data_IF_220652256697
#
_entry.id   IF_220652256697
#
_cell.length_a   1.000
_cell.length_b   1.000
_cell.length_c   1.000
_cell.angle_alpha   90.00
_cell.angle_beta   90.00
_cell.angle_gamma   90.00
#
_symmetry.space_group_name_H-M   'P 1'
#
loop_
_entity.id
_entity.type
_entity.pdbx_description
1 polymer ?
#
# COMPACT_ATOMS: atom_id res chain seq x y z
N UNK A 1 12.88 -27.63 -17.91
CA UNK A 1 12.84 -27.69 -16.67
C UNK A 1 12.43 -26.07 -15.90
N UNK A 2 11.02 -26.17 -15.00
CA UNK A 2 10.58 -24.82 -14.31
C UNK A 2 9.53 -24.22 -15.22
N UNK A 3 8.34 -24.50 -14.71
CA UNK A 3 7.15 -23.77 -15.25
C UNK A 3 6.60 -22.94 -13.97
N UNK A 4 6.18 -21.88 -14.70
CA UNK A 4 5.59 -20.35 -14.08
C UNK A 4 5.16 -20.62 -12.86
N UNK A 5 5.68 -20.46 -11.49
CA UNK A 5 4.93 -20.04 -10.26
C UNK A 5 3.41 -19.64 -10.46
N UNK A 6 2.31 -20.46 -9.78
CA UNK A 6 1.06 -19.88 -9.69
C UNK A 6 1.44 -18.65 -8.65
N UNK A 7 0.49 -17.63 -9.31
CA UNK A 7 0.12 -16.56 -8.32
C UNK A 7 -0.85 -17.42 -7.60
N UNK A 8 -0.15 -17.66 -6.05
CA UNK A 8 -0.90 -18.24 -5.29
C UNK A 8 -2.18 -17.18 -4.54
N UNK A 9 -3.63 -18.16 -4.79
CA UNK A 9 -4.84 -17.56 -4.16
C UNK A 9 -4.57 -17.42 -2.99
N UNK A 10 -4.94 -16.13 -1.98
CA UNK A 10 -4.48 -15.98 -0.90
C UNK A 10 -4.94 -16.58 -0.19
N UNK A 11 -4.52 -17.41 1.12
CA UNK A 11 -5.02 -19.19 1.90
C UNK A 11 -5.75 -18.05 2.83
N UNK A 12 -7.15 -19.22 2.50
CA UNK A 12 -8.74 -18.63 3.04
C UNK A 12 -8.56 -18.59 4.52
N UNK A 13 -7.71 -19.33 5.51
CA UNK A 13 -7.73 -19.06 7.31
C UNK A 13 -6.73 -18.41 7.82
N UNK A 14 -7.04 -18.15 8.88
CA UNK A 14 -5.73 -17.44 9.72
C UNK A 14 -4.42 -17.72 9.38
N UNK A 15 -3.29 -16.76 9.73
CA UNK A 15 -2.35 -16.90 9.45
C UNK A 15 -1.61 -17.67 10.81
N UNK A 16 -2.40 -17.60 11.71
CA UNK A 16 -1.75 -18.48 13.35
C UNK A 16 -1.14 -20.17 13.18
N UNK A 17 -0.69 -20.87 13.40
CA UNK A 17 -0.27 -21.82 13.84
C UNK A 17 -1.69 -22.61 14.08
N UNK A 18 -2.11 -23.97 13.46
CA UNK A 18 -3.39 -24.74 13.97
C UNK A 18 -4.54 -23.70 14.02
N UNK A 19 -4.77 -23.04 13.44
CA UNK A 19 -6.19 -21.58 13.14
C UNK A 19 -6.70 -22.05 12.07
N UNK A 20 -7.61 -23.01 11.87
CA UNK A 20 -8.53 -23.04 11.04
C UNK A 20 -9.78 -22.52 10.26
N UNK A 21 -9.60 -21.12 11.41
CA UNK A 21 -10.84 -19.65 11.25
C UNK A 21 -10.57 -18.94 9.78
N UNK A 22 -12.06 -18.97 9.43
CA UNK A 22 -11.58 -17.97 8.29
C UNK A 22 -11.20 -16.89 8.94
N UNK A 23 -9.89 -16.08 7.83
CA UNK A 23 -9.67 -14.98 7.82
C UNK A 23 -10.87 -14.04 8.07
N UNK A 24 -10.44 -12.44 9.28
CA UNK A 24 -11.30 -11.62 9.50
C UNK A 24 -10.99 -10.25 8.97
N UNK A 25 -9.30 -10.28 9.98
CA UNK A 25 -8.79 -9.05 10.11
C UNK A 25 -7.55 -9.21 9.37
N UNK A 26 -7.22 -8.36 8.32
CA UNK A 26 -5.96 -8.28 7.60
C UNK A 26 -4.92 -7.01 8.79
N UNK A 27 -3.74 -7.06 8.55
CA UNK A 27 -2.59 -6.72 9.27
C UNK A 27 -2.83 -4.67 8.91
N UNK A 28 -2.96 -4.01 9.74
CA UNK A 28 -2.88 -2.40 9.47
C UNK A 28 -2.47 -2.32 8.65
N UNK A 29 -0.48 -2.62 9.05
CA UNK A 29 0.60 -2.28 9.04
C UNK A 29 0.92 -2.51 7.29
N UNK A 30 1.53 -4.01 7.16
CA UNK A 30 1.50 -4.50 6.00
C UNK A 30 0.24 -5.13 4.58
N UNK A 31 -0.98 -4.81 5.44
CA UNK A 31 -2.39 -4.89 4.82
C UNK A 31 -2.30 -6.99 4.14
N UNK A 32 -1.26 -7.48 3.98
CA UNK A 32 -0.57 -9.07 3.20
C UNK A 32 -1.60 -10.07 4.38
N UNK A 33 -0.74 -9.92 5.34
CA UNK A 33 -1.02 -11.25 6.62
C UNK A 33 -2.52 -10.82 6.87
N UNK A 34 -3.39 -11.64 7.41
CA UNK A 34 -4.94 -11.82 7.66
C UNK A 34 -4.75 -13.19 9.03
N UNK A 35 -5.31 -12.50 9.91
CA UNK A 35 -5.73 -13.39 11.52
C UNK A 35 -7.55 -13.15 10.98
N UNK A 36 -8.17 -14.22 11.93
CA UNK A 36 -9.51 -14.20 12.81
C UNK A 36 -9.58 -13.39 13.65
N UNK A 37 -8.60 -12.92 14.92
CA UNK A 37 -8.89 -11.98 15.75
C UNK A 37 -7.76 -11.51 15.89
N UNK A 38 -7.90 -10.31 17.04
CA UNK A 38 -6.54 -9.17 16.99
C UNK A 38 -5.79 -10.44 18.10
N UNK A 39 -6.23 -11.10 19.09
CA UNK A 39 -5.26 -12.24 20.04
C UNK A 39 -4.37 -13.06 18.93
N UNK A 40 -4.75 -13.87 18.12
CA UNK A 40 -4.09 -14.44 16.79
C UNK A 40 -3.02 -13.25 16.47
N UNK A 41 -3.44 -12.29 15.89
CA UNK A 41 -2.58 -10.83 15.32
C UNK A 41 -1.24 -10.70 16.17
N UNK A 42 -1.53 -10.62 17.68
CA UNK A 42 -0.57 -10.28 18.92
C UNK A 42 0.08 -11.12 19.10
N UNK A 43 -0.44 -12.59 19.29
CA UNK A 43 0.52 -13.40 19.38
C UNK A 43 1.53 -14.16 17.96
N UNK A 44 0.65 -13.78 16.78
CA UNK A 44 1.86 -13.83 15.52
C UNK A 44 2.93 -13.08 14.94
N UNK A 45 2.31 -11.69 15.93
CA UNK A 45 3.31 -10.44 15.57
C UNK A 45 4.59 -10.85 16.20
N UNK A 46 5.14 -11.45 17.08
CA UNK A 46 6.20 -11.78 17.51
C UNK A 46 7.31 -12.86 16.05
N UNK A 47 6.52 -13.09 15.34
CA UNK A 47 7.24 -13.60 14.00
C UNK A 47 6.90 -12.91 12.93
N UNK A 48 5.64 -12.56 12.78
CA UNK A 48 5.55 -12.04 11.83
C UNK A 48 6.16 -10.17 11.44
N UNK A 49 6.65 -9.72 12.76
CA UNK A 49 7.35 -8.35 12.49
C UNK A 49 8.66 -8.58 12.21
N UNK A 50 8.86 -9.38 11.86
CA UNK A 50 10.44 -9.48 10.80
C UNK A 50 9.93 -9.50 9.54
N UNK A 51 9.08 -10.02 8.74
CA UNK A 51 8.80 -10.05 7.93
C UNK A 51 7.59 -8.93 7.34
N UNK A 52 7.11 -8.59 8.44
CA UNK A 52 5.89 -7.37 8.19
C UNK A 52 6.58 -5.86 7.39
N UNK A 53 6.42 -5.81 5.88
CA UNK A 53 6.55 -4.72 5.37
C UNK A 53 5.21 -4.08 4.88
N UNK A 54 5.70 -2.80 5.38
CA UNK A 54 4.44 -1.46 5.20
C UNK A 54 4.43 -1.43 3.26
N UNK A 55 3.10 -1.72 2.86
CA UNK A 55 3.01 -1.02 1.61
C UNK A 55 3.77 0.17 1.01
N UNK A 56 4.31 0.78 0.15
CA UNK A 56 4.82 2.09 0.22
C UNK A 56 3.16 2.14 -0.34
N UNK A 57 3.20 3.69 0.59
CA UNK A 57 2.45 4.59 -0.14
C UNK A 57 2.28 4.80 -1.64
N UNK A 58 1.79 4.25 -2.79
CA UNK A 58 1.96 4.86 -3.93
C UNK A 58 1.00 6.38 -3.35
N UNK A 59 2.17 7.78 -3.54
CA UNK A 59 1.80 8.63 -3.57
C UNK A 59 1.01 8.79 -5.18
N UNK A 60 -0.29 8.51 -5.06
CA UNK A 60 -1.06 9.20 -6.42
C UNK A 60 -0.36 10.22 -6.41
N UNK A 61 0.48 10.27 -7.18
CA UNK A 61 0.70 12.36 -8.21
C UNK A 61 -0.64 12.55 -8.25
N UNK A 62 -1.23 13.89 -7.74
CA UNK A 62 -2.16 14.11 -8.66
C UNK A 62 -2.34 14.39 -10.33
N UNK A 63 -2.93 13.27 -10.19
CA UNK A 63 -2.84 12.80 -12.34
C UNK A 63 -3.57 14.62 -12.84
N UNK A 64 -3.08 15.43 -13.31
CA UNK A 64 -3.21 16.94 -14.00
C UNK A 64 -4.78 16.03 -14.52
N UNK A 65 -5.81 16.91 -14.18
CA UNK A 65 -6.86 16.23 -15.65
C UNK A 65 -5.98 16.79 -17.03
N UNK A 66 -6.07 15.84 -17.79
CA UNK A 66 -5.63 15.61 -19.20
C UNK A 66 -6.16 17.00 -20.33
N UNK A 67 -6.85 17.58 -19.81
CA UNK A 67 -7.70 18.56 -20.50
C UNK A 67 -6.92 20.01 -19.77
N UNK A 68 -5.63 20.58 -19.21
CA UNK A 68 -4.88 21.36 -19.18
C UNK A 68 -4.32 22.09 -20.66
N UNK A 69 -5.02 23.04 -20.93
CA UNK A 69 -3.76 23.66 -21.71
C UNK A 69 -2.74 24.06 -21.60
N UNK A 70 -1.74 23.81 -22.35
CA UNK A 70 -0.58 24.88 -22.21
C UNK A 70 -0.22 26.08 -22.59
N UNK A 71 -0.41 26.70 -21.40
CA UNK A 71 0.09 28.12 -21.56
C UNK A 71 1.48 28.33 -21.26
N UNK A 72 2.23 28.47 -22.13
CA UNK A 72 3.45 28.82 -22.66
C UNK A 72 3.98 29.66 -21.77
N UNK A 73 5.66 30.09 -21.54
CA UNK A 73 6.13 31.09 -20.55
C UNK A 73 5.77 32.10 -21.31
N UNK A 74 5.68 33.06 -20.76
CA UNK A 74 5.37 34.67 -21.06
C UNK A 74 6.94 34.82 -19.58
N UNK A 75 8.00 35.12 -19.99
CA UNK A 75 8.95 36.28 -19.82
C UNK A 75 8.43 38.13 -19.95
N UNK A 76 8.13 38.37 -18.90
CA UNK A 76 8.22 40.22 -19.10
C UNK A 76 8.45 40.81 -17.94
N UNK A 77 9.75 41.53 -17.65
CA UNK A 77 10.61 42.19 -17.48
C UNK A 77 9.70 43.81 -17.57
N UNK A 78 10.11 44.42 -16.35
CA UNK A 78 9.54 46.10 -16.30
C UNK A 78 8.23 46.44 -15.89
N UNK A 79 7.61 47.77 -15.11
CA UNK A 79 8.55 48.49 -14.40
C UNK A 79 7.57 49.32 -13.95
N UNK A 80 8.44 50.04 -12.92
CA UNK A 80 7.79 51.45 -11.88
C UNK A 80 6.77 51.26 -10.58
N UNK A 81 7.20 51.39 -9.28
CA UNK A 81 6.47 51.82 -8.26
C UNK A 81 7.52 53.46 -7.94
N UNK A 82 6.65 54.30 -7.78
CA UNK A 82 6.26 55.60 -8.03
C UNK A 82 6.40 55.52 -6.35
N UNK A 83 7.95 56.27 -5.49
CA UNK A 83 7.24 57.02 -4.42
C UNK A 83 8.67 57.52 -4.17
#
# INVERSE_FOLDING_TARGET
>A
MSEPTAVAKPAPYCAFPNCKVPRTKTCSRCKETQNCSKEHQTEHWRWHKKICVAPQKKMSAPVPPFDAPLKGPVNEEEKDENK
#
